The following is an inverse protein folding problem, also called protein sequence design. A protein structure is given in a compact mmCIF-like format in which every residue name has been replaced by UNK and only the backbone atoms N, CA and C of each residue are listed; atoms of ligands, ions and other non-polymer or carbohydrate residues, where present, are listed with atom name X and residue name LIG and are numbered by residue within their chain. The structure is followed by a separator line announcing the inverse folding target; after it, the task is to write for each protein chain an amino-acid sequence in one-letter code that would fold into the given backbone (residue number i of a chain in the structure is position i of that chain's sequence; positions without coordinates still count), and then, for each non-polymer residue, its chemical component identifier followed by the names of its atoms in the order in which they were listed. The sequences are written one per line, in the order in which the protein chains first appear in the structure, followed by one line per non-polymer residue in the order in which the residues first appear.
data_IF_060167969842
#
_entry.id   IF_060167969842
#
_cell.length_a   1.000
_cell.length_b   1.000
_cell.length_c   1.000
_cell.angle_alpha   90.00
_cell.angle_beta   90.00
_cell.angle_gamma   90.00
#
_symmetry.space_group_name_H-M   'P 1'
#
loop_
_entity.id
_entity.type
_entity.pdbx_description
1 polymer ?
#
# COMPACT_ATOMS: atom_id res chain seq x y z
N UNK A 1 10.25 -14.08 -8.37
CA UNK A 1 9.34 -13.40 -7.06
C UNK A 1 9.96 -13.36 -5.92
N UNK A 2 10.10 -12.06 -5.10
CA UNK A 2 10.60 -12.15 -3.88
C UNK A 2 9.06 -11.26 -2.85
N UNK A 3 9.09 -12.35 -1.53
CA UNK A 3 8.12 -11.58 -0.81
C UNK A 3 8.75 -10.71 0.50
N UNK A 4 7.81 -10.12 0.72
CA UNK A 4 8.77 -9.06 2.52
C UNK A 4 7.55 -9.09 3.20
N UNK A 5 7.76 -9.11 4.40
CA UNK A 5 6.48 -8.85 5.61
C UNK A 5 7.31 -7.77 6.55
N UNK A 6 6.70 -6.70 6.33
CA UNK A 6 6.88 -5.67 7.73
C UNK A 6 5.69 -6.05 8.72
N UNK A 7 6.17 -6.17 10.25
CA UNK A 7 5.26 -5.87 11.26
C UNK A 7 5.00 -4.52 11.69
N UNK A 8 3.25 -4.54 11.42
CA UNK A 8 2.94 -3.52 11.37
C UNK A 8 1.25 -3.54 10.70
N UNK A 9 0.73 -2.61 10.00
CA UNK A 9 -0.36 -2.74 9.59
C UNK A 9 -1.49 -1.76 10.32
N UNK A 10 -2.22 -1.66 9.36
CA UNK A 10 -3.59 -0.73 9.84
C UNK A 10 -4.03 -0.74 11.41
N UNK A 11 -3.54 -1.85 12.19
CA UNK A 11 -4.20 -1.40 13.74
C UNK A 11 -3.33 -1.18 14.35
N UNK A 12 -2.18 -0.38 13.56
CA UNK A 12 -1.26 0.61 14.07
C UNK A 12 -1.65 2.31 13.73
N UNK A 13 -2.14 2.21 12.58
CA UNK A 13 -2.86 3.70 12.94
C UNK A 13 -3.28 4.16 13.89
N UNK A 14 -2.62 5.39 13.95
CA UNK A 14 -3.19 6.98 15.43
C UNK A 14 -4.87 6.81 15.13
N UNK A 15 -5.54 6.96 16.30
CA UNK A 15 -6.97 7.29 16.29
C UNK A 15 -7.26 8.41 15.23
N UNK A 16 -8.01 8.43 14.19
CA UNK A 16 -8.69 9.43 13.47
C UNK A 16 -7.73 9.58 11.91
N UNK A 17 -6.83 8.57 11.93
CA UNK A 17 -5.99 8.78 10.92
C UNK A 17 -6.05 7.32 10.42
N UNK A 18 -7.42 6.58 10.49
CA UNK A 18 -7.39 5.19 10.04
C UNK A 18 -7.22 5.52 8.31
N UNK A 19 -6.79 4.29 7.73
CA UNK A 19 -6.28 4.45 6.08
C UNK A 19 -5.19 4.75 6.28
N UNK A 20 -4.32 5.25 6.90
CA UNK A 20 -3.08 6.03 6.79
C UNK A 20 -1.78 4.31 6.40
N UNK A 21 -2.01 3.39 6.83
CA UNK A 21 -0.93 2.20 5.74
C UNK A 21 -1.46 1.84 4.84
N UNK A 22 -2.98 2.10 4.62
CA UNK A 22 -3.58 1.62 3.31
C UNK A 22 -2.92 2.95 2.15
N UNK A 23 -2.66 4.46 2.62
CA UNK A 23 -2.80 5.20 1.81
C UNK A 23 -1.32 4.86 0.93
N UNK A 24 -0.33 4.80 2.60
CA UNK A 24 1.30 4.72 1.91
C UNK A 24 1.32 3.51 1.39
N UNK A 25 0.78 2.35 1.64
CA UNK A 25 0.80 0.82 0.54
C UNK A 25 0.71 1.47 -0.40
N UNK A 26 0.05 2.24 -1.04
CA UNK A 26 -0.25 3.02 -1.99
C UNK A 26 0.38 3.57 -3.25
N UNK A 27 1.52 3.93 -2.17
CA UNK A 27 2.50 5.19 -2.81
C UNK A 27 4.01 4.84 -2.70
N UNK A 28 3.93 3.39 -2.25
CA UNK A 28 5.51 2.80 -2.08
C UNK A 28 6.54 2.77 -3.69
N UNK A 29 5.13 2.48 -4.17
CA UNK A 29 5.89 2.22 -5.93
C UNK A 29 5.49 3.63 -7.09
N UNK A 30 5.35 4.85 -6.17
CA UNK A 30 4.88 5.95 -7.15
C UNK A 30 6.24 6.88 -6.54
N UNK A 31 7.25 6.42 -7.07
CA UNK A 31 8.46 7.45 -7.10
C UNK A 31 8.93 7.15 -5.92
N UNK A 32 10.54 6.80 -5.74
CA UNK A 32 11.35 7.25 -4.28
C UNK A 32 13.06 7.38 -4.80
N UNK A 33 13.81 7.98 -4.11
CA UNK A 33 14.64 8.92 -4.09
C UNK A 33 14.84 10.44 -4.72
N UNK A 34 15.86 10.08 -6.08
CA UNK A 34 15.53 11.00 -6.69
C UNK A 34 14.82 11.27 -8.37
N UNK A 35 14.15 9.74 -7.96
CA UNK A 35 13.08 9.38 -9.48
C UNK A 35 11.58 9.82 -8.95
N UNK A 36 11.23 10.87 -9.60
CA UNK A 36 9.70 10.91 -9.75
C UNK A 36 8.55 9.34 -10.10
N UNK A 37 7.93 9.83 -10.35
CA UNK A 37 7.00 8.74 -10.50
C UNK A 37 6.95 8.02 -11.85
N UNK A 38 6.79 9.01 -13.00
CA UNK A 38 7.18 8.51 -14.29
C UNK A 38 8.55 7.75 -14.60
N UNK A 39 9.59 8.42 -14.04
CA UNK A 39 11.02 7.92 -13.64
C UNK A 39 11.30 6.63 -13.11
N UNK A 40 10.40 6.87 -12.01
CA UNK A 40 10.47 5.15 -11.25
C UNK A 40 9.55 4.09 -12.13
N UNK A 41 8.42 3.82 -13.01
CA UNK A 41 7.86 3.36 -12.98
C UNK A 41 8.40 3.15 -14.82
N UNK A 42 9.42 3.93 -15.55
CA UNK A 42 9.83 3.68 -16.76
C UNK A 42 11.16 2.49 -15.95
N UNK A 43 11.95 3.21 -15.07
CA UNK A 43 12.94 1.99 -14.56
C UNK A 43 12.47 0.95 -14.13
N UNK A 44 11.40 0.51 -13.60
CA UNK A 44 10.75 -0.82 -13.16
C UNK A 44 10.30 -1.63 -14.61
N UNK A 45 10.02 -0.80 -15.40
CA UNK A 45 9.47 -1.86 -17.21
C UNK A 45 10.88 -2.02 -17.67
N UNK A 46 11.43 -0.95 -17.82
CA UNK A 46 13.32 -1.42 -18.60
C UNK A 46 13.76 -2.66 -17.10
N UNK A 47 13.70 -2.32 -16.32
CA UNK A 47 14.24 -3.62 -15.90
C UNK A 47 13.35 -5.05 -15.92
N UNK A 48 12.40 -4.77 -16.58
CA UNK A 48 11.08 -5.87 -16.36
C UNK A 48 10.12 -6.46 -14.89
N UNK A 49 10.38 -5.26 -14.04
CA UNK A 49 10.19 -5.46 -12.54
C UNK A 49 8.76 -4.84 -12.41
N UNK A 50 7.91 -5.30 -11.78
CA UNK A 50 6.81 -5.16 -11.23
C UNK A 50 6.46 -5.37 -9.58
N UNK A 51 6.52 -4.42 -8.69
CA UNK A 51 5.87 -4.34 -7.56
C UNK A 51 4.71 -4.11 -6.97
N UNK A 52 4.57 -4.29 -5.65
CA UNK A 52 2.76 -4.21 -5.36
C UNK A 52 3.25 -4.26 -4.13
N UNK A 53 2.85 -3.34 -2.96
CA UNK A 53 2.57 -3.97 -1.59
C UNK A 53 1.18 -3.26 -1.05
N UNK A 54 0.81 -3.81 -0.04
CA UNK A 54 -0.36 -4.00 0.74
C UNK A 54 -0.41 -3.91 2.32
N UNK A 55 -1.44 -3.78 2.88
CA UNK A 55 -1.49 -3.74 4.10
C UNK A 55 -2.68 -4.81 4.71
N UNK A 56 -2.67 -5.29 6.01
CA UNK A 56 -3.20 -6.11 6.69
C UNK A 56 -3.40 -5.36 8.09
N UNK A 57 -4.06 -5.57 8.94
CA UNK A 57 -4.24 -5.55 10.54
C UNK A 57 -3.15 -5.49 11.36
N UNK A 58 -2.08 -6.58 10.20
CA UNK A 58 -0.95 -7.27 11.70
C UNK A 58 0.36 -6.77 10.61
N UNK A 59 0.23 -6.32 9.52
CA UNK A 59 1.94 -6.68 8.46
C UNK A 59 1.08 -5.63 7.35
N UNK A 60 2.38 -5.41 6.63
CA UNK A 60 2.50 -4.44 5.42
C UNK A 60 3.27 -5.81 4.34
N UNK A 61 2.49 -5.68 3.07
CA UNK A 61 3.06 -6.82 2.23
C UNK A 61 3.85 -6.09 1.29
N UNK A 62 4.81 -6.67 0.81
CA UNK A 62 5.62 -6.31 -0.33
C UNK A 62 5.28 -7.64 -0.92
N UNK A 63 5.68 -7.46 -2.88
CA UNK A 63 5.77 -8.36 -3.54
C UNK A 63 6.74 -7.98 -4.73
N UNK A 64 7.69 -8.91 -5.49
CA UNK A 64 8.09 -8.07 -6.85
C UNK A 64 8.93 -9.26 -7.46
N UNK A 65 8.14 -8.75 -8.52
CA UNK A 65 8.45 -9.89 -9.89
C UNK A 65 9.80 -9.27 -10.60
N UNK A 66 10.90 -9.94 -10.97
CA UNK A 66 11.81 -9.48 -12.08
C UNK A 66 12.36 -10.25 -13.05
N UNK A 67 12.58 -9.98 -14.13
CA UNK A 67 14.03 -10.82 -15.06
C UNK A 67 14.80 -11.44 -14.16
N UNK A 68 15.34 -12.20 -14.30
CA UNK A 68 16.75 -12.76 -14.04
C UNK A 68 17.73 -12.17 -14.21
N UNK A 69 18.04 -11.38 -15.25
CA UNK A 69 19.47 -10.81 -15.44
C UNK A 69 19.39 -9.19 -15.10
N UNK A 70 17.78 -8.57 -14.35
CA UNK A 70 17.93 -7.56 -14.42
C UNK A 70 18.00 -7.31 -12.92
N UNK A 71 18.10 -8.47 -12.34
CA UNK A 71 17.96 -9.01 -10.52
C UNK A 71 18.27 -7.41 -9.90
N UNK A 72 19.88 -7.32 -10.24
CA UNK A 72 20.28 -6.00 -9.62
C UNK A 72 19.95 -4.85 -9.58
N UNK A 73 19.40 -4.30 -10.57
CA UNK A 73 18.72 -3.31 -10.88
C UNK A 73 17.72 -3.01 -10.32
N UNK A 74 16.39 -4.17 -10.09
CA UNK A 74 15.40 -4.72 -9.53
C UNK A 74 15.28 -4.15 -8.15
N UNK A 75 16.07 -4.94 -7.68
CA UNK A 75 16.49 -4.64 -6.29
C UNK A 75 16.91 -3.58 -5.37
N UNK A 76 17.59 -3.22 -6.19
CA UNK A 76 17.90 -1.47 -6.47
C UNK A 76 16.77 -0.27 -6.16
N UNK A 77 15.96 -0.66 -7.13
CA UNK A 77 14.48 -0.11 -6.90
C UNK A 77 13.48 -0.09 -5.70
N UNK A 78 13.56 -1.63 -5.34
CA UNK A 78 12.91 -1.95 -4.14
C UNK A 78 13.23 -1.50 -2.87
N UNK A 79 15.02 -1.44 -3.12
CA UNK A 79 15.69 -0.51 -1.54
C UNK A 79 15.45 0.75 -1.60
N UNK A 80 15.43 1.42 -3.08
CA UNK A 80 14.62 2.95 -3.05
C UNK A 80 13.13 2.95 -2.71
N UNK A 81 12.06 2.35 -3.07
CA UNK A 81 11.20 2.43 -2.91
C UNK A 81 10.99 2.09 -1.24
N UNK A 82 11.28 1.28 -0.79
CA UNK A 82 11.23 1.19 1.10
C UNK A 82 11.92 2.03 1.99
N UNK A 83 13.22 2.21 1.62
CA UNK A 83 13.49 3.28 2.21
C UNK A 83 13.81 5.00 2.12
N UNK A 84 13.15 5.16 0.30
CA UNK A 84 13.22 6.50 0.49
C UNK A 84 12.11 6.87 -0.36
N UNK A 85 10.99 7.19 -0.35
CA UNK A 85 9.67 6.78 -1.32
C UNK A 85 9.22 8.21 -1.04
N UNK A 86 8.98 8.77 -2.07
CA UNK A 86 8.92 10.26 -2.71
C UNK A 86 7.79 11.03 -1.87
N UNK A 87 6.42 9.85 -2.05
CA UNK A 87 5.23 10.38 -1.55
C UNK A 87 4.74 11.72 -1.86
N UNK A 88 5.24 12.28 -3.12
CA UNK A 88 4.95 13.68 -3.83
C UNK A 88 3.04 13.61 -3.65
N UNK A 89 2.92 15.41 -3.66
CA UNK A 89 1.66 15.30 -3.04
C UNK A 89 0.73 15.12 -4.52
N UNK A 90 1.14 14.94 -5.94
CA UNK A 90 0.67 14.26 -6.95
C UNK A 90 -0.22 13.38 -7.25
N UNK A 91 0.88 12.20 -6.78
CA UNK A 91 0.34 10.81 -6.35
C UNK A 91 -0.41 10.42 -4.94
N UNK A 92 -0.05 11.42 -3.92
CA UNK A 92 -0.86 11.29 -2.79
C UNK A 92 -2.50 11.74 -3.12
N UNK A 93 -2.47 12.48 -4.04
CA UNK A 93 -3.86 13.19 -4.25
C UNK A 93 -5.04 12.23 -5.06
N UNK A 94 -3.97 11.76 -6.11
CA UNK A 94 -4.55 10.46 -6.77
C UNK A 94 -5.17 9.60 -5.88
N UNK A 95 -3.87 8.61 -5.73
CA UNK A 95 -4.04 7.45 -4.67
C UNK A 95 -5.29 7.78 -3.52
N UNK A 96 -5.61 9.03 -2.96
CA UNK A 96 -6.19 9.45 -1.96
C UNK A 96 -7.99 9.62 -2.80
N UNK A 97 -8.24 9.75 -4.31
CA UNK A 97 -9.34 9.77 -4.54
C UNK A 97 -9.72 8.51 -5.37
N UNK A 98 -8.80 7.18 -5.30
CA UNK A 98 -8.57 5.91 -5.90
C UNK A 98 -9.53 5.24 -4.71
N UNK A 99 -8.88 5.69 -2.72
CA UNK A 99 -9.46 4.80 -1.66
C UNK A 99 -10.82 5.45 -1.74
N UNK A 100 -11.05 6.47 -1.65
CA UNK A 100 -12.57 7.11 -1.49
C UNK A 100 -13.32 6.56 -2.41
N UNK A 101 -13.19 6.77 -3.86
CA UNK A 101 -13.78 6.20 -5.19
C UNK A 101 -14.61 4.02 -4.44
N UNK A 102 -12.82 3.70 -3.88
CA UNK A 102 -13.20 2.14 -3.11
C UNK A 102 -14.15 2.42 -2.26
N UNK A 103 -14.49 3.32 -1.64
CA UNK A 103 -14.79 3.52 0.12
C UNK A 103 -16.63 3.68 -0.68
N UNK A 104 -16.72 3.97 -1.36
CA UNK A 104 -17.93 4.94 -1.82
C UNK A 104 -18.80 2.99 -2.30
N UNK A 105 -17.71 2.55 -3.84
CA UNK A 105 -18.06 0.75 -3.77
C UNK A 105 -18.75 0.21 -2.75
N UNK A 106 -17.10 -0.09 -1.98
CA UNK A 106 -17.54 -1.35 -0.54
C UNK A 106 -18.69 -0.31 0.34
N UNK A 107 -19.00 1.09 0.88
CA UNK A 107 -20.90 1.00 0.88
C UNK A 107 -21.81 0.37 -0.01
N UNK A 108 -21.81 -0.21 -1.17
CA UNK A 108 -23.08 -0.58 -1.86
C UNK A 108 -22.40 -2.09 -1.68
N UNK A 109 -21.67 -2.67 -1.41
CA UNK A 109 -21.39 -4.10 -1.20
C UNK A 109 -21.86 -4.78 0.23
N UNK A 110 -22.92 -5.61 0.45
CA UNK A 110 -23.55 -6.07 1.47
C UNK A 110 -22.37 -7.14 2.49
N UNK A 111 -21.39 -7.66 1.84
CA UNK A 111 -20.68 -8.87 2.37
C UNK A 111 -19.54 -7.68 3.22
N UNK A 112 -18.83 -6.23 2.38
CA UNK A 112 -18.34 -5.80 3.07
C UNK A 112 -18.96 -4.80 4.15
N UNK A 113 -19.99 -4.27 4.46
CA UNK A 113 -20.88 -3.97 5.08
C UNK A 113 -21.37 -4.62 6.35
N UNK A 114 -21.23 -5.87 6.07
CA UNK A 114 -21.59 -7.25 7.00
C UNK A 114 -20.36 -7.18 7.60
N UNK A 115 -19.01 -7.49 7.11
CA UNK A 115 -17.93 -7.63 7.74
C UNK A 115 -17.54 -6.25 8.67
N UNK A 116 -17.89 -5.05 8.28
CA UNK A 116 -17.48 -3.86 8.61
C UNK A 116 -18.59 -3.56 10.18
N UNK A 117 -19.79 -4.08 10.38
CA UNK A 117 -20.15 -4.39 11.23
C UNK A 117 -20.31 -5.30 12.33
N UNK A 118 -20.13 -6.78 11.97
CA UNK A 118 -19.62 -8.00 12.79
C UNK A 118 -18.10 -7.66 13.18
N UNK A 119 -17.13 -7.22 12.43
CA UNK A 119 -15.98 -6.23 13.76
C UNK A 119 -16.18 -5.19 14.45
N UNK A 120 -16.60 -4.65 13.65
CA UNK A 120 -17.14 -3.40 15.62
C UNK A 120 -18.12 -4.92 16.40
N UNK A 121 -18.69 -5.22 16.13
CA UNK A 121 -19.69 -6.01 17.22
C UNK A 121 -18.78 -6.97 18.03
N UNK A 122 -17.94 -7.83 17.49
CA UNK A 122 -16.79 -8.63 18.11
C UNK A 122 -15.80 -7.66 18.89
N UNK A 123 -15.26 -6.79 18.50
CA UNK A 123 -14.00 -6.05 18.80
C UNK A 123 -14.03 -5.08 19.98
N UNK A 124 -15.82 -4.40 19.24
CA UNK A 124 -15.91 -3.10 20.37
C UNK A 124 -14.76 -2.27 19.94
N UNK A 125 -13.82 -1.58 20.99
CA UNK A 125 -13.15 -0.44 20.94
C UNK A 125 -11.63 -0.63 20.88
N UNK A 126 -11.10 -2.23 20.16
CA UNK A 126 -10.25 -2.73 20.05
C UNK A 126 -9.51 -2.40 18.45
N UNK A 127 -8.29 -1.83 18.41
CA UNK A 127 -7.83 -1.40 16.89
C UNK A 127 -7.97 -2.87 15.83
N UNK A 128 -8.94 -3.46 15.76
CA UNK A 128 -9.56 -4.45 14.90
C UNK A 128 -10.63 -4.24 15.01
N UNK A 129 -11.35 -3.27 15.52
CA UNK A 129 -12.69 -3.12 14.85
C UNK A 129 -12.81 -1.97 13.87
N UNK A 130 -11.76 -1.10 13.54
CA UNK A 130 -12.08 -0.39 12.63
C UNK A 130 -11.28 -0.49 11.52
N UNK A 131 -11.79 0.00 10.38
CA UNK A 131 -11.56 0.05 8.48
C UNK A 131 -10.33 0.08 8.25
N UNK A 132 -9.68 -0.61 7.46
CA UNK A 132 -8.32 -0.11 7.51
C UNK A 132 -8.35 0.84 5.56
N UNK A 133 -9.36 0.82 5.27
CA UNK A 133 -9.62 2.20 4.63
C UNK A 133 -10.26 3.40 4.76
#
# INVERSE_FOLDING_TARGET
AIRLVFGGGSTQDPPGNEGLANLMTGLFDEGAGTLDSEAFQIRLDDAGADMSFDETRDGIYGSMRMLAEQRDEAFDLLRLAVNEPRFDQAPIDRIRAQVLSGIIANENDPDTVAQNRWARAVYGDHPYSRSDQ
#
